data_IF_289687523372
#
_entry.id   IF_289687523372
#
_cell.length_a   1.000
_cell.length_b   1.000
_cell.length_c   1.000
_cell.angle_alpha   90.00
_cell.angle_beta   90.00
_cell.angle_gamma   90.00
#
_symmetry.space_group_name_H-M   'P 1'
#
loop_
_entity.id
_entity.type
_entity.pdbx_description
1 polymer ?
#
# COMPACT_ATOMS: atom_id res chain seq x y z
N UNK A 1 5.33 15.61 0.10
CA UNK A 1 5.60 14.42 0.80
C UNK A 1 4.87 13.54 -0.66
N UNK A 2 5.69 12.33 -0.82
CA UNK A 2 5.33 11.28 -1.73
C UNK A 2 4.51 9.90 -0.67
N UNK A 3 3.62 9.51 -1.72
CA UNK A 3 2.63 8.52 -0.82
C UNK A 3 3.93 7.44 -1.19
N UNK A 4 3.68 6.49 0.52
CA UNK A 4 3.98 4.84 0.38
C UNK A 4 4.07 3.89 -0.57
N UNK A 5 4.38 2.79 -0.19
CA UNK A 5 4.48 1.65 -1.02
C UNK A 5 4.06 0.24 0.31
N UNK A 6 2.59 -0.55 0.58
CA UNK A 6 3.30 -1.68 1.37
C UNK A 6 3.53 -2.65 0.69
N UNK A 7 4.65 -3.36 1.58
CA UNK A 7 5.69 -4.50 1.17
C UNK A 7 5.19 -5.36 2.49
N UNK A 8 5.44 -6.49 1.80
CA UNK A 8 5.50 -7.99 2.83
C UNK A 8 6.67 -7.98 2.95
N UNK A 9 7.64 -8.11 4.27
CA UNK A 9 8.93 -8.73 4.35
C UNK A 9 9.19 -10.80 3.95
N UNK A 10 9.86 -10.59 2.93
CA UNK A 10 10.05 -12.61 2.68
C UNK A 10 11.72 -12.65 3.46
N UNK A 11 12.41 -11.84 3.81
CA UNK A 11 13.64 -12.49 4.90
C UNK A 11 14.51 -11.48 4.21
N UNK A 12 15.67 -12.16 4.83
CA UNK A 12 17.20 -11.58 4.54
C UNK A 12 18.20 -12.19 3.98
N UNK A 13 18.77 -11.52 2.92
CA UNK A 13 19.89 -11.84 2.13
C UNK A 13 21.03 -10.95 2.24
N UNK A 14 22.43 -11.30 1.40
CA UNK A 14 23.41 -10.57 1.23
C UNK A 14 23.52 -10.05 0.15
N UNK A 15 24.13 -8.68 -0.16
CA UNK A 15 24.61 -8.92 -1.44
C UNK A 15 26.45 -8.21 -1.28
N UNK A 16 27.13 -8.95 -2.78
CA UNK A 16 28.28 -8.15 -2.62
C UNK A 16 28.19 -6.92 -3.17
N UNK A 17 29.03 -5.90 -2.85
CA UNK A 17 28.94 -4.26 -3.76
C UNK A 17 30.11 -4.52 -4.71
N UNK A 18 30.29 -3.59 -5.72
CA UNK A 18 31.40 -3.51 -6.61
C UNK A 18 33.03 -3.56 -6.28
N UNK A 19 32.99 -2.93 -4.88
CA UNK A 19 34.14 -2.80 -3.72
C UNK A 19 34.37 -4.33 -2.99
N UNK A 20 33.48 -5.57 -3.59
CA UNK A 20 33.61 -6.90 -2.80
C UNK A 20 33.28 -7.08 -0.96
N UNK A 21 32.43 -5.61 -0.89
CA UNK A 21 31.97 -5.17 0.39
C UNK A 21 30.44 -6.14 0.97
N UNK A 22 30.67 -6.61 1.96
CA UNK A 22 29.17 -7.91 2.28
C UNK A 22 27.83 -6.72 3.01
N UNK A 23 26.63 -6.76 1.93
CA UNK A 23 26.00 -5.83 2.63
C UNK A 23 24.71 -7.24 3.02
N UNK A 24 24.00 -6.83 3.96
CA UNK A 24 22.90 -7.19 4.63
C UNK A 24 22.05 -6.35 4.33
N UNK A 25 20.86 -7.17 3.08
CA UNK A 25 19.70 -6.55 2.69
C UNK A 25 18.51 -7.32 3.14
N UNK A 26 17.36 -6.88 3.54
CA UNK A 26 16.32 -7.29 3.54
C UNK A 26 15.28 -7.54 2.67
N UNK A 27 14.77 -8.23 2.01
CA UNK A 27 13.79 -8.33 0.61
C UNK A 27 12.56 -8.27 1.18
N UNK A 28 11.97 -6.97 0.52
CA UNK A 28 10.55 -6.99 0.64
C UNK A 28 10.05 -6.54 -0.59
N UNK A 29 8.18 -7.91 -0.75
CA UNK A 29 7.94 -8.42 -2.31
C UNK A 29 6.44 -7.38 -1.72
N UNK A 30 6.66 -7.07 -2.84
CA UNK A 30 4.80 -5.76 -3.21
C UNK A 30 4.25 -6.85 -3.71
N UNK A 31 2.78 -7.25 -3.11
CA UNK A 31 2.17 -7.52 -3.70
C UNK A 31 0.12 -7.12 -4.01
N UNK A 32 0.02 -7.25 -5.38
CA UNK A 32 -1.64 -6.59 -5.26
C UNK A 32 -1.53 -5.31 -4.63
N UNK A 33 -0.31 -4.05 -4.41
CA UNK A 33 -0.32 -2.88 -3.95
C UNK A 33 -1.12 -1.90 -4.99
N UNK A 34 -2.49 -1.77 -4.51
CA UNK A 34 -3.45 -0.61 -5.15
C UNK A 34 -4.01 0.45 -4.22
N UNK A 35 -4.32 1.24 -5.36
CA UNK A 35 -5.53 2.79 -4.39
C UNK A 35 -6.33 1.96 -4.03
N UNK A 36 -6.61 2.53 -3.18
CA UNK A 36 -8.66 2.19 -2.42
C UNK A 36 -9.33 3.32 -2.65
N UNK A 37 -8.32 4.38 -1.72
CA UNK A 37 -9.29 5.84 -1.89
C UNK A 37 -8.52 6.70 -1.34
N UNK A 38 -9.36 7.82 -1.67
CA UNK A 38 -8.44 8.92 -1.70
C UNK A 38 -8.67 10.27 -0.68
N UNK A 39 -8.17 10.75 0.23
CA UNK A 39 -8.41 11.69 1.30
C UNK A 39 -8.07 12.92 1.11
N UNK A 40 -9.29 13.61 0.98
CA UNK A 40 -8.66 14.87 0.37
C UNK A 40 -9.78 15.98 1.58
N UNK A 41 -8.88 17.38 1.79
CA UNK A 41 -9.19 18.11 2.47
C UNK A 41 -10.65 18.45 2.71
N UNK A 42 -11.08 18.65 2.13
CA UNK A 42 -12.63 19.33 1.71
C UNK A 42 -13.13 18.25 2.35
N UNK A 43 -13.42 17.03 2.28
CA UNK A 43 -14.15 15.86 2.16
C UNK A 43 -13.60 14.79 4.35
N UNK A 44 -12.52 15.14 4.36
CA UNK A 44 -11.59 14.49 5.03
C UNK A 44 -10.82 15.19 6.00
N UNK A 45 -10.36 16.77 6.00
CA UNK A 45 -9.67 17.07 6.54
C UNK A 45 -8.04 17.77 5.97
N UNK A 46 -7.80 16.64 5.56
CA UNK A 46 -6.47 16.37 5.08
C UNK A 46 -6.44 15.44 3.91
N UNK A 47 -5.20 15.90 3.39
CA UNK A 47 -4.76 14.82 2.13
C UNK A 47 -3.84 13.66 2.04
N UNK A 48 -4.16 12.22 2.32
CA UNK A 48 -3.67 11.47 1.78
C UNK A 48 -4.44 10.18 0.77
N UNK A 49 -3.57 9.25 0.46
CA UNK A 49 -3.89 7.75 -0.20
C UNK A 49 -3.78 6.91 0.42
N UNK A 50 -4.94 6.43 0.55
CA UNK A 50 -5.26 5.06 0.74
C UNK A 50 -4.52 3.70 0.14
N UNK A 51 -3.73 2.56 0.44
CA UNK A 51 -3.59 1.55 -0.16
C UNK A 51 -3.67 0.43 0.62
N UNK A 52 -3.92 -0.43 -0.27
CA UNK A 52 -3.99 -1.95 -0.32
C UNK A 52 -3.05 -2.59 -0.47
N UNK A 53 -2.96 -3.70 0.17
CA UNK A 53 -2.64 -4.70 -0.45
C UNK A 53 -2.57 -6.07 -0.13
N UNK A 54 -2.13 -6.98 -0.73
CA UNK A 54 -2.38 -8.59 -0.53
C UNK A 54 -3.81 -8.71 -1.08
N UNK A 55 -4.26 -10.15 -0.71
CA UNK A 55 -6.27 -10.51 -1.74
C UNK A 55 -6.70 -11.26 0.05
N UNK A 56 -7.79 -10.58 0.04
CA UNK A 56 -8.86 -10.85 1.35
C UNK A 56 -9.88 -11.78 0.21
N UNK A 57 -10.24 -13.02 1.04
CA UNK A 57 -11.27 -13.99 0.34
C UNK A 57 -12.92 -13.31 0.77
N UNK A 58 -13.42 -12.70 0.03
CA UNK A 58 -14.89 -12.05 -0.02
C UNK A 58 -15.49 -12.45 1.31
N UNK A 59 -15.94 -13.91 1.69
CA UNK A 59 -16.22 -14.15 2.72
C UNK A 59 -15.61 -13.69 3.97
N UNK A 60 -14.40 -13.39 4.05
CA UNK A 60 -13.98 -13.06 5.20
C UNK A 60 -13.90 -11.35 4.96
N UNK A 61 -14.40 -11.00 3.93
CA UNK A 61 -14.76 -9.62 4.06
C UNK A 61 -16.02 -8.72 4.62
N UNK A 62 -16.09 -8.10 5.38
CA UNK A 62 -17.50 -7.36 5.91
C UNK A 62 -18.12 -6.60 5.26
N UNK A 63 -19.28 -6.83 4.97
CA UNK A 63 -20.28 -6.18 3.42
C UNK A 63 -19.64 -4.30 3.47
N UNK A 64 -19.16 -3.32 4.49
CA UNK A 64 -18.74 -2.24 4.33
C UNK A 64 -17.83 -1.95 4.04
N UNK A 65 -16.91 -2.80 4.08
CA UNK A 65 -15.12 -3.17 3.32
C UNK A 65 -15.71 -3.29 1.82
N UNK A 66 -16.39 -4.40 1.85
CA UNK A 66 -16.66 -4.87 0.20
C UNK A 66 -16.91 -3.53 -0.72
N UNK A 67 -18.40 -3.01 0.12
CA UNK A 67 -18.73 -1.44 -0.46
C UNK A 67 -17.20 -0.87 -0.85
N UNK A 68 -16.92 -0.69 -0.11
CA UNK A 68 -15.45 0.25 -0.16
C UNK A 68 -14.85 -0.02 -1.36
N UNK A 69 -14.19 -1.39 -1.09
CA UNK A 69 -13.42 -1.75 -2.44
C UNK A 69 -14.44 -1.87 -3.66
N UNK A 70 -15.48 -2.17 -3.41
CA UNK A 70 -16.14 -2.13 -5.30
C UNK A 70 -16.18 -1.19 -5.68
N UNK A 71 -16.24 0.19 -4.60
CA UNK A 71 -16.07 2.11 -5.13
C UNK A 71 -14.91 1.96 -5.83
N UNK A 72 -13.86 1.51 -5.53
CA UNK A 72 -12.60 1.63 -6.34
C UNK A 72 -12.36 0.68 -7.31
N UNK A 73 -13.53 0.15 -7.47
CA UNK A 73 -13.11 -1.45 -8.49
C UNK A 73 -12.03 -2.00 -8.23
N UNK A 74 -11.58 -2.47 -6.86
CA UNK A 74 -10.08 -3.37 -6.61
C UNK A 74 -11.13 -4.56 -5.68
N UNK A 75 -10.37 -5.52 -5.94
CA UNK A 75 -10.43 -6.62 -5.01
C UNK A 75 -10.14 -6.66 -3.79
N UNK A 76 -11.10 -7.18 -2.75
CA UNK A 76 -10.45 -7.30 -1.20
C UNK A 76 -9.04 -7.12 -0.76
N UNK A 77 -8.47 -6.36 -0.33
CA UNK A 77 -7.34 -6.83 0.14
C UNK A 77 -7.14 -7.16 1.45
N UNK A 78 -6.05 -7.52 1.78
CA UNK A 78 -6.14 -8.45 3.39
C UNK A 78 -5.30 -6.92 4.53
N UNK A 79 -4.27 -5.94 4.02
CA UNK A 79 -4.18 -4.92 4.84
C UNK A 79 -4.46 -3.35 4.12
N UNK A 80 -4.48 -2.17 4.27
CA UNK A 80 -5.24 -1.06 4.26
C UNK A 80 -4.41 -0.14 5.16
N UNK A 81 -3.85 0.71 4.69
CA UNK A 81 -3.05 1.82 4.77
C UNK A 81 -2.94 3.13 4.69
N UNK A 82 -3.16 4.42 5.19
CA UNK A 82 -2.79 6.05 4.92
C UNK A 82 -1.62 6.39 4.88
N UNK A 83 -1.21 6.90 3.86
CA UNK A 83 0.27 7.77 3.86
C UNK A 83 -0.42 9.17 3.29
N UNK A 84 0.13 10.19 4.25
CA UNK A 84 -0.27 11.80 4.08
C UNK A 84 0.54 12.48 3.44
N UNK A 85 0.11 13.06 1.98
CA UNK A 85 0.49 13.42 0.99
C UNK A 85 0.83 14.67 0.76
N UNK A 86 1.20 15.22 0.11
CA UNK A 86 1.30 16.85 -0.46
C UNK A 86 0.64 17.17 -1.29
N UNK A 87 -0.77 17.82 -1.39
CA UNK A 87 -1.70 17.64 -2.46
C UNK A 87 -0.70 18.02 -4.17
N UNK A 88 0.10 17.87 -4.49
CA UNK A 88 0.67 18.17 -5.64
C UNK A 88 1.18 16.70 -5.78
N UNK A 89 1.29 15.42 -5.04
CA UNK A 89 1.52 14.31 -5.35
C UNK A 89 0.38 13.44 -4.97
N UNK A 90 -1.00 14.07 -5.45
CA UNK A 90 -1.92 12.98 -5.36
C UNK A 90 -2.25 12.29 -6.10
N UNK A 91 -2.35 10.91 -6.86
CA UNK A 91 -2.40 9.98 -7.08
C UNK A 91 -3.78 9.51 -7.80
N UNK A 92 -4.11 9.65 -8.80
CA UNK A 92 -5.25 9.66 -9.73
C UNK A 92 -5.96 8.29 -9.60
#
# INVERSE_FOLDING_TARGET
MRSGVIAKKVGMTRIYNDAGEHVPVTVLQMENCQVVAQRTQEKNGYTAVQLGVGLAKVKNTSKAMRGHFAAASVEPKAKVAEFRVSADNMID
#
